data_IF_865402823908
#
_entry.id   IF_865402823908
#
_cell.length_a   1.000
_cell.length_b   1.000
_cell.length_c   1.000
_cell.angle_alpha   90.00
_cell.angle_beta   90.00
_cell.angle_gamma   90.00
#
_symmetry.space_group_name_H-M   'P 1'
#
loop_
_entity.id
_entity.type
_entity.pdbx_description
1 polymer ?
#
# COMPACT_ATOMS: atom_id res chain seq x y z
N UNK A 1 -40.17 -10.26 -33.18
CA UNK A 1 -39.60 -9.09 -32.09
C UNK A 1 -38.00 -10.09 -32.24
N UNK A 2 -37.68 -11.14 -32.50
CA UNK A 2 -36.61 -12.00 -32.55
C UNK A 2 -35.48 -10.97 -33.55
N UNK A 3 -35.95 -10.73 -35.00
CA UNK A 3 -34.95 -10.33 -36.11
C UNK A 3 -34.47 -8.61 -35.44
N UNK A 4 -35.34 -7.84 -34.77
CA UNK A 4 -34.84 -6.17 -34.45
C UNK A 4 -33.87 -6.74 -33.47
N UNK A 5 -34.02 -7.72 -32.60
CA UNK A 5 -33.12 -8.01 -31.77
C UNK A 5 -31.53 -7.94 -32.32
N UNK A 6 -31.93 -9.17 -33.02
CA UNK A 6 -30.48 -9.47 -34.04
C UNK A 6 -29.85 -8.47 -34.28
N UNK A 7 -30.32 -7.57 -35.16
CA UNK A 7 -29.67 -6.03 -35.95
C UNK A 7 -29.68 -5.37 -34.66
N UNK A 8 -30.03 -4.82 -33.76
CA UNK A 8 -29.83 -3.89 -32.79
C UNK A 8 -28.32 -4.49 -31.94
N UNK A 9 -28.59 -5.48 -31.92
CA UNK A 9 -27.28 -6.47 -31.27
C UNK A 9 -25.96 -6.50 -32.63
N UNK A 10 -26.54 -6.71 -33.77
CA UNK A 10 -25.13 -6.23 -34.67
C UNK A 10 -24.84 -4.53 -34.98
N UNK A 11 -25.55 -4.09 -34.87
CA UNK A 11 -25.35 -2.34 -34.81
C UNK A 11 -24.82 -2.11 -33.78
N UNK A 12 -25.55 -2.50 -32.22
CA UNK A 12 -24.79 -2.14 -31.19
C UNK A 12 -23.28 -2.55 -30.83
N UNK A 13 -22.84 -4.23 -31.46
CA UNK A 13 -21.79 -4.53 -31.33
C UNK A 13 -20.50 -3.51 -32.76
N UNK A 14 -20.92 -3.32 -33.81
CA UNK A 14 -20.62 -2.41 -34.79
C UNK A 14 -19.98 -0.92 -34.17
N UNK A 15 -21.06 -0.17 -33.44
CA UNK A 15 -20.75 1.23 -32.95
C UNK A 15 -19.83 0.63 -31.91
N UNK A 16 -19.60 -0.36 -31.02
CA UNK A 16 -19.07 -1.07 -30.19
C UNK A 16 -17.66 -1.31 -30.26
N UNK A 17 -17.59 -1.67 -31.81
CA UNK A 17 -16.02 -2.24 -32.17
C UNK A 17 -15.19 -0.51 -32.35
N UNK A 18 -16.10 0.34 -32.86
CA UNK A 18 -14.80 1.70 -33.69
C UNK A 18 -14.71 2.20 -32.43
N UNK A 19 -15.47 2.49 -31.58
CA UNK A 19 -15.18 3.67 -29.94
C UNK A 19 -13.99 3.04 -29.18
N UNK A 20 -14.06 0.96 -29.29
CA UNK A 20 -12.99 0.28 -28.65
C UNK A 20 -12.14 -0.30 -29.50
N UNK A 21 -11.98 0.40 -30.93
CA UNK A 21 -10.53 0.57 -31.45
C UNK A 21 -9.71 1.66 -31.73
N UNK A 22 -10.40 2.64 -31.38
CA UNK A 22 -10.22 4.33 -31.47
C UNK A 22 -8.97 4.66 -30.22
N UNK A 23 -7.70 4.37 -30.78
CA UNK A 23 -6.21 5.11 -29.83
C UNK A 23 -6.62 6.30 -28.81
N UNK A 24 -7.80 7.33 -29.26
CA UNK A 24 -7.40 8.45 -28.59
C UNK A 24 -8.82 8.19 -27.77
N UNK A 25 -10.06 7.67 -27.82
CA UNK A 25 -10.97 6.95 -27.35
C UNK A 25 -10.54 6.04 -25.76
N UNK A 26 -9.32 4.77 -26.36
CA UNK A 26 -8.95 4.06 -25.01
C UNK A 26 -7.93 4.76 -24.36
N UNK A 27 -7.26 5.60 -24.83
CA UNK A 27 -6.17 6.62 -24.31
C UNK A 27 -6.72 7.50 -22.85
N UNK A 28 -7.94 8.19 -23.96
CA UNK A 28 -8.75 9.13 -22.94
C UNK A 28 -9.61 8.07 -21.68
N UNK A 29 -10.09 7.08 -21.92
CA UNK A 29 -11.00 6.34 -21.04
C UNK A 29 -9.89 5.69 -19.96
N UNK A 30 -8.68 5.23 -20.57
CA UNK A 30 -7.39 4.88 -19.47
C UNK A 30 -6.92 5.61 -18.50
N UNK A 31 -6.88 7.05 -19.17
CA UNK A 31 -6.39 8.13 -18.50
C UNK A 31 -7.43 8.73 -17.16
N UNK A 32 -8.55 8.79 -17.33
CA UNK A 32 -9.87 9.39 -16.67
C UNK A 32 -10.02 8.07 -15.73
N UNK A 33 -10.10 7.14 -15.75
CA UNK A 33 -9.78 5.89 -15.21
C UNK A 33 -8.89 5.81 -13.75
N UNK A 34 -7.33 5.77 -14.42
CA UNK A 34 -6.76 6.28 -13.28
C UNK A 34 -6.60 7.72 -12.84
N UNK A 35 -7.60 8.83 -13.45
CA UNK A 35 -7.45 10.03 -12.77
C UNK A 35 -8.64 9.25 -11.10
N UNK A 36 -9.36 8.83 -11.73
CA UNK A 36 -10.42 8.21 -10.62
C UNK A 36 -9.73 7.50 -9.40
N UNK A 37 -8.77 6.25 -9.77
CA UNK A 37 -8.55 5.57 -9.25
C UNK A 37 -7.49 6.50 -7.98
N UNK A 38 -6.85 7.67 -8.68
CA UNK A 38 -5.49 8.55 -8.21
C UNK A 38 -6.51 9.11 -7.09
N UNK A 39 -7.83 10.09 -7.52
CA UNK A 39 -8.44 10.75 -6.73
C UNK A 39 -8.97 10.07 -5.05
N UNK A 40 -9.12 8.81 -5.36
CA UNK A 40 -9.55 7.41 -3.82
C UNK A 40 -8.40 7.32 -3.71
N UNK A 41 -7.27 7.37 -4.05
CA UNK A 41 -5.66 7.01 -3.15
C UNK A 41 -5.18 7.88 -2.62
N UNK A 42 -5.30 9.34 -3.02
CA UNK A 42 -5.42 10.34 -2.58
C UNK A 42 -6.60 10.56 -1.28
N UNK A 43 -7.44 10.59 -2.05
CA UNK A 43 -8.71 10.79 -0.69
C UNK A 43 -8.32 9.92 0.39
N UNK A 44 -8.07 8.64 0.56
CA UNK A 44 -7.67 8.03 1.72
C UNK A 44 -5.98 8.21 2.60
N UNK A 45 -5.40 9.58 1.47
CA UNK A 45 -4.09 9.47 2.21
C UNK A 45 -4.32 10.69 3.09
N UNK A 46 -5.55 11.79 2.31
CA UNK A 46 -5.66 12.31 3.05
C UNK A 46 -7.17 12.53 4.72
N UNK A 47 -7.26 11.13 4.80
CA UNK A 47 -8.42 10.67 5.45
C UNK A 47 -7.90 10.92 7.11
N UNK A 48 -8.98 10.13 7.52
CA UNK A 48 -8.71 10.24 9.54
C UNK A 48 -8.32 8.93 9.74
N UNK A 49 -8.54 8.01 9.09
CA UNK A 49 -8.23 6.70 8.82
C UNK A 49 -7.19 6.24 8.88
N UNK A 50 -6.32 7.03 7.17
CA UNK A 50 -4.94 7.08 6.95
C UNK A 50 -4.31 7.33 8.30
N UNK A 51 -4.48 8.52 8.97
CA UNK A 51 -3.49 9.45 9.97
C UNK A 51 -3.64 8.42 10.97
N UNK A 52 -4.99 7.76 11.50
CA UNK A 52 -4.90 6.72 12.63
C UNK A 52 -4.40 5.55 12.72
N UNK A 53 -4.26 5.12 11.20
CA UNK A 53 -3.24 4.27 11.25
C UNK A 53 -1.68 4.10 10.95
N UNK A 54 -1.50 5.42 10.66
CA UNK A 54 0.27 5.99 10.71
C UNK A 54 0.34 6.21 12.34
N UNK A 55 -0.74 6.76 13.56
CA UNK A 55 -0.61 6.69 14.49
C UNK A 55 -0.17 5.71 15.37
N UNK A 56 -0.99 4.35 15.44
CA UNK A 56 -1.25 3.48 15.68
C UNK A 56 -0.09 2.56 15.44
N UNK A 57 0.85 2.71 13.91
CA UNK A 57 2.08 1.92 13.77
C UNK A 57 2.99 3.16 14.22
N UNK A 58 3.31 4.00 14.39
CA UNK A 58 4.10 5.06 15.27
C UNK A 58 4.25 4.66 17.25
N UNK A 59 2.95 4.41 17.00
CA UNK A 59 3.08 3.75 18.83
C UNK A 59 3.38 2.85 18.68
N UNK A 60 3.01 1.47 18.22
CA UNK A 60 3.26 0.48 18.36
C UNK A 60 4.81 0.18 18.29
N UNK A 61 5.62 1.15 17.17
CA UNK A 61 7.40 1.14 17.03
C UNK A 61 7.71 1.81 18.59
N UNK A 62 7.61 2.43 18.78
CA UNK A 62 8.01 3.16 20.28
C UNK A 62 7.90 2.15 21.02
N UNK A 63 6.32 1.54 21.47
CA UNK A 63 6.40 0.83 22.71
C UNK A 63 6.93 -0.36 22.47
N UNK A 64 7.40 -1.14 21.13
CA UNK A 64 8.30 -1.79 21.15
C UNK A 64 9.66 -1.09 22.08
N UNK A 65 9.98 -0.69 21.68
CA UNK A 65 11.37 0.20 21.86
C UNK A 65 11.54 0.25 23.61
N UNK A 66 10.62 0.73 24.06
CA UNK A 66 10.17 1.26 25.66
C UNK A 66 9.96 -0.17 26.09
N UNK A 67 9.53 -1.12 25.97
CA UNK A 67 9.43 -2.14 26.42
C UNK A 67 10.39 -2.76 26.32
N UNK A 68 11.28 -2.85 25.37
CA UNK A 68 13.01 -3.52 25.95
C UNK A 68 13.65 -2.37 26.82
N UNK A 69 13.56 -1.49 27.19
CA UNK A 69 13.97 -0.55 28.41
C UNK A 69 13.30 -1.15 29.30
N UNK A 70 12.17 -1.56 29.41
CA UNK A 70 11.34 -1.85 31.20
C UNK A 70 12.13 -3.28 31.66
N UNK A 71 12.13 -4.27 30.34
CA UNK A 71 12.82 -5.47 30.74
C UNK A 71 14.25 -5.30 30.96
N UNK A 72 15.08 -4.62 30.57
CA UNK A 72 16.13 -4.62 31.00
C UNK A 72 16.34 -3.81 32.32
N UNK A 73 15.13 -3.36 32.39
CA UNK A 73 15.43 -2.57 33.95
C UNK A 73 15.24 -3.93 35.12
N UNK A 74 14.01 -4.79 34.63
CA UNK A 74 13.39 -6.08 35.59
C UNK A 74 14.71 -6.71 35.97
N UNK A 75 15.46 -7.01 34.57
CA UNK A 75 16.49 -8.14 34.36
C UNK A 75 17.19 -7.77 35.22
N UNK A 76 17.76 -6.31 35.04
CA UNK A 76 18.82 -5.33 36.09
C UNK A 76 18.50 -5.46 37.56
N UNK A 77 17.40 -5.19 37.84
CA UNK A 77 16.92 -5.31 39.07
C UNK A 77 16.99 -6.79 39.91
N UNK A 78 16.61 -7.57 39.16
CA UNK A 78 16.39 -9.37 39.60
C UNK A 78 17.88 -9.39 39.71
N UNK A 79 19.16 -9.07 38.96
CA UNK A 79 20.45 -9.20 39.12
C UNK A 79 20.84 -8.39 40.49
N UNK A 80 20.95 -7.61 40.64
CA UNK A 80 21.18 -6.80 41.28
C UNK A 80 20.87 -7.34 42.80
N UNK A 81 19.66 -7.92 42.67
CA UNK A 81 19.01 -8.52 43.66
C UNK A 81 19.71 -9.91 44.45
N UNK A 82 20.17 -10.50 43.22
CA UNK A 82 20.75 -12.03 43.08
C UNK A 82 22.12 -11.96 43.22
N UNK A 83 22.82 -10.72 43.25
CA UNK A 83 24.32 -10.66 43.31
C UNK A 83 24.35 -10.00 44.78
N UNK A 84 23.56 -9.31 45.28
CA UNK A 84 23.52 -9.11 47.20
C UNK A 84 23.25 -9.97 47.51
N UNK A 85 22.42 -10.82 47.46
CA UNK A 85 22.33 -12.39 48.39
C UNK A 85 23.56 -13.17 48.04
N UNK A 86 24.43 -13.12 46.62
CA UNK A 86 25.31 -13.83 46.63
C UNK A 86 27.19 -13.73 47.45
N UNK A 87 26.75 -12.58 48.04
CA UNK A 87 28.30 -11.60 47.81
C UNK A 87 28.26 -11.56 49.44
N UNK A 88 29.09 -12.41 49.84
CA UNK A 88 30.23 -11.81 51.09
C UNK A 88 31.19 -10.88 51.29
N UNK A 89 31.46 -9.84 50.00
CA UNK A 89 32.33 -8.69 50.30
C UNK A 89 31.58 -7.76 49.22
N UNK A 90 31.72 -6.31 50.16
CA UNK A 90 31.52 -4.99 49.83
C UNK A 90 32.17 -4.56 48.56
N UNK A 91 33.39 -5.14 48.36
CA UNK A 91 33.70 -4.45 47.38
C UNK A 91 33.61 -5.49 46.15
N UNK A 92 32.77 -6.57 45.93
CA UNK A 92 32.12 -7.55 44.92
C UNK A 92 30.68 -6.84 44.70
N UNK A 93 30.19 -6.19 45.80
CA UNK A 93 28.73 -5.61 45.69
C UNK A 93 28.55 -4.58 44.96
N UNK A 94 29.80 -3.70 45.01
CA UNK A 94 30.30 -2.40 44.53
C UNK A 94 30.59 -2.51 42.86
N UNK A 95 31.10 -3.26 42.33
CA UNK A 95 31.31 -4.07 40.95
C UNK A 95 30.45 -4.39 40.75
N UNK A 96 29.48 -5.48 41.35
CA UNK A 96 28.14 -5.69 40.72
C UNK A 96 27.44 -4.30 40.42
N UNK A 97 27.64 -3.78 40.90
CA UNK A 97 26.26 -2.40 41.46
C UNK A 97 27.04 -1.65 40.05
N UNK A 98 27.90 -1.18 39.76
CA UNK A 98 28.57 -0.46 38.94
C UNK A 98 28.33 -1.27 37.45
N UNK A 99 28.55 -2.39 37.21
CA UNK A 99 28.33 -3.76 36.01
C UNK A 99 26.67 -3.29 35.82
N UNK A 100 26.02 -3.34 36.77
CA UNK A 100 24.49 -2.90 36.57
C UNK A 100 23.86 -1.61 35.92
N UNK A 101 24.76 -0.82 36.33
CA UNK A 101 24.50 0.88 36.50
C UNK A 101 24.98 0.97 34.85
N UNK A 102 26.28 0.45 34.31
CA UNK A 102 26.73 0.51 32.72
C UNK A 102 25.73 -0.15 31.74
N UNK A 103 25.24 -1.01 32.31
CA UNK A 103 24.59 -2.42 31.52
C UNK A 103 23.18 -1.50 31.45
N UNK A 104 22.53 -0.58 32.59
CA UNK A 104 21.79 0.31 32.25
C UNK A 104 21.67 0.99 31.54
N UNK A 105 22.89 2.23 31.79
CA UNK A 105 22.96 3.40 30.69
C UNK A 105 23.41 3.26 29.07
N UNK A 106 24.21 2.01 28.81
CA UNK A 106 24.25 1.07 27.31
C UNK A 106 22.81 1.02 27.03
N UNK A 107 22.07 -0.09 27.52
CA UNK A 107 20.64 -0.50 26.99
C UNK A 107 19.24 1.28 26.90
N UNK A 108 19.74 2.07 27.78
CA UNK A 108 19.23 3.17 27.44
C UNK A 108 19.65 3.90 26.28
N UNK A 109 20.85 3.76 26.06
CA UNK A 109 21.47 4.82 25.13
C UNK A 109 20.84 3.93 23.69
N UNK A 110 20.97 2.95 23.78
CA UNK A 110 20.46 1.47 22.56
C UNK A 110 19.35 2.14 21.97
N UNK A 111 18.52 2.18 23.25
CA UNK A 111 16.76 2.17 23.12
C UNK A 111 16.78 4.06 22.53
N UNK A 112 17.45 4.72 22.76
CA UNK A 112 16.66 6.02 22.47
C UNK A 112 17.36 6.05 20.69
N UNK A 113 18.89 5.81 20.50
CA UNK A 113 18.61 5.59 19.61
C UNK A 113 18.23 4.43 18.34
N UNK A 114 17.65 3.96 18.51
CA UNK A 114 16.26 3.16 17.94
C UNK A 114 14.93 3.95 18.05
N UNK A 115 14.81 4.90 18.58
CA UNK A 115 13.20 5.81 18.88
C UNK A 115 13.41 6.66 18.11
N UNK A 116 15.15 6.95 18.20
CA UNK A 116 15.44 8.55 16.82
C UNK A 116 15.57 7.96 15.30
N UNK A 117 15.81 6.68 15.47
CA UNK A 117 15.92 6.22 13.90
C UNK A 117 14.58 5.90 13.45
N UNK A 118 13.59 5.29 14.25
CA UNK A 118 11.93 5.50 14.15
C UNK A 118 11.38 6.91 13.48
N UNK A 119 11.97 8.19 14.31
CA UNK A 119 11.83 9.46 14.35
C UNK A 119 11.76 9.65 13.12
N UNK A 120 12.99 9.39 12.70
CA UNK A 120 13.47 10.21 11.58
C UNK A 120 13.18 8.50 10.33
N UNK A 121 12.87 8.08 10.53
CA UNK A 121 12.28 6.53 9.37
C UNK A 121 10.54 7.28 9.11
N UNK A 122 9.72 7.74 10.09
CA UNK A 122 8.70 8.25 9.74
C UNK A 122 8.54 9.47 9.04
N UNK A 123 9.57 10.65 9.48
CA UNK A 123 9.80 11.81 8.60
C UNK A 123 10.31 11.84 7.08
N UNK A 124 11.13 10.46 6.79
CA UNK A 124 11.51 10.54 5.59
C UNK A 124 11.04 9.03 4.44
N UNK A 125 11.41 7.91 5.74
CA UNK A 125 11.23 6.77 4.53
C UNK A 125 9.75 6.60 4.18
N UNK A 126 8.91 6.64 5.39
CA UNK A 126 7.60 6.10 5.38
C UNK A 126 6.70 7.27 4.29
N UNK A 127 7.24 8.41 3.97
CA UNK A 127 6.52 9.19 2.88
C UNK A 127 7.04 9.24 1.59
N UNK A 128 8.21 8.42 1.97
CA UNK A 128 9.03 7.95 -0.04
C UNK A 128 8.15 6.64 -0.28
N UNK A 129 8.41 6.07 1.08
CA UNK A 129 7.60 4.28 0.79
C UNK A 129 5.93 4.53 0.56
N UNK A 130 5.01 5.39 0.71
CA UNK A 130 3.93 5.85 0.16
C UNK A 130 4.01 6.02 -1.24
N UNK A 131 4.93 6.87 -1.33
CA UNK A 131 5.02 7.34 -3.00
C UNK A 131 5.28 6.48 -3.58
N UNK A 132 6.33 5.47 -3.56
CA UNK A 132 6.91 4.28 -4.10
C UNK A 132 5.02 3.52 -4.10
N UNK A 133 4.64 2.93 -3.48
CA UNK A 133 3.02 2.32 -3.63
C UNK A 133 2.60 2.86 -4.42
N UNK A 134 1.94 4.12 -4.37
CA UNK A 134 1.39 4.95 -4.95
C UNK A 134 1.58 4.84 -6.99
N UNK A 135 2.92 4.59 -6.89
CA UNK A 135 3.68 4.44 -7.89
C UNK A 135 3.51 2.58 -8.92
N UNK A 136 4.11 1.88 -7.86
CA UNK A 136 3.69 0.82 -8.04
C UNK A 136 2.02 0.10 -8.38
N UNK A 137 0.85 0.86 -8.10
CA UNK A 137 -0.53 1.01 -8.30
C UNK A 137 -1.17 1.53 -9.58
N UNK A 138 0.11 2.22 -9.96
CA UNK A 138 -0.02 3.42 -11.07
C UNK A 138 0.46 2.35 -12.47
N UNK A 139 1.48 1.45 -12.08
CA UNK A 139 2.01 0.46 -12.95
C UNK A 139 1.09 -0.80 -13.08
N UNK A 140 0.53 -1.24 -11.48
CA UNK A 140 -0.53 -2.17 -11.46
C UNK A 140 -1.85 -2.07 -12.61
N UNK A 141 -2.65 -0.91 -12.51
CA UNK A 141 -3.74 -0.05 -12.90
C UNK A 141 -3.53 -0.55 -13.92
N UNK A 142 -2.33 0.43 -14.99
CA UNK A 142 -2.50 0.22 -16.42
C UNK A 142 -1.88 -1.41 -16.79
N UNK A 143 -1.32 -2.04 -16.28
CA UNK A 143 -1.58 -3.49 -16.53
C UNK A 143 -2.86 -4.18 -16.38
N UNK A 144 -3.80 -3.97 -15.07
CA UNK A 144 -4.91 -4.73 -15.35
C UNK A 144 -5.75 -4.09 -16.29
N UNK A 145 -5.67 -2.38 -16.80
CA UNK A 145 -6.73 -2.57 -17.51
C UNK A 145 -6.34 -2.61 -19.50
N UNK A 146 -4.89 -2.97 -19.55
CA UNK A 146 -4.48 -3.77 -20.65
C UNK A 146 -5.06 -5.15 -20.69
N UNK A 147 -4.75 -5.85 -20.08
CA UNK A 147 -5.40 -7.09 -19.71
C UNK A 147 -7.45 -7.02 -19.72
N UNK A 148 -8.02 -6.28 -19.52
CA UNK A 148 -9.12 -6.08 -19.68
C UNK A 148 -9.49 -5.55 -21.07
N UNK A 149 -8.58 -4.85 -21.32
CA UNK A 149 -8.29 -5.03 -23.07
C UNK A 149 -9.27 -5.87 -23.71
N UNK A 150 -7.55 -6.74 -23.80
CA UNK A 150 -7.71 -7.92 -24.50
C UNK A 150 -8.89 -8.86 -24.17
N UNK A 151 -8.81 -9.79 -23.16
CA UNK A 151 -10.14 -10.12 -22.66
C UNK A 151 -12.00 -9.20 -23.30
N UNK A 152 -11.47 -7.74 -23.36
CA UNK A 152 -12.94 -7.59 -23.97
C UNK A 152 -13.01 -8.16 -25.88
N UNK A 153 -12.12 -7.59 -26.35
CA UNK A 153 -11.06 -8.20 -27.48
C UNK A 153 -11.72 -9.50 -27.73
N UNK A 154 -11.76 -10.61 -27.20
CA UNK A 154 -11.70 -11.78 -26.96
C UNK A 154 -12.80 -12.05 -27.28
N UNK A 155 -13.83 -11.64 -25.94
CA UNK A 155 -15.22 -11.17 -26.44
C UNK A 155 -15.90 -10.97 -27.63
N UNK A 156 -15.46 -10.09 -27.74
CA UNK A 156 -15.79 -9.24 -28.94
C UNK A 156 -15.72 -9.73 -30.16
N UNK A 157 -14.49 -10.74 -30.75
CA UNK A 157 -14.31 -11.55 -31.67
C UNK A 157 -15.10 -13.02 -31.10
N UNK A 158 -15.40 -13.42 -30.19
CA UNK A 158 -16.31 -14.78 -30.24
C UNK A 158 -17.44 -14.27 -30.17
N UNK A 159 -17.98 -13.64 -30.20
CA UNK A 159 -19.09 -12.66 -30.99
C UNK A 159 -19.67 -12.78 -32.18
N UNK A 160 -18.53 -12.13 -32.62
CA UNK A 160 -18.80 -11.68 -34.49
C UNK A 160 -18.22 -13.18 -34.87
N UNK A 161 -17.43 -14.22 -34.50
CA UNK A 161 -17.11 -15.29 -35.00
C UNK A 161 -18.60 -16.09 -34.51
N UNK A 162 -19.56 -16.03 -34.17
CA UNK A 162 -20.53 -17.00 -33.38
C UNK A 162 -21.46 -16.31 -34.67
N UNK A 163 -21.57 -15.01 -34.81
CA UNK A 163 -22.59 -14.35 -35.68
C UNK A 163 -22.74 -14.68 -36.82
N UNK A 164 -21.13 -14.66 -37.68
CA UNK A 164 -20.72 -15.32 -38.81
C UNK A 164 -20.98 -16.72 -39.50
N UNK A 165 -20.92 -17.80 -38.24
CA UNK A 165 -21.46 -18.89 -38.25
C UNK A 165 -22.53 -19.14 -38.11
N UNK A 166 -23.36 -18.66 -37.62
CA UNK A 166 -24.67 -18.45 -37.35
C UNK A 166 -25.93 -18.05 -38.99
N UNK A 167 -25.06 -17.48 -40.00
CA UNK A 167 -25.29 -17.04 -40.71
C UNK A 167 -26.41 -18.35 -41.82
N UNK A 168 -27.09 -18.11 -42.87
CA UNK A 168 -27.75 -19.27 -43.71
C UNK A 168 -26.57 -19.46 -44.72
N UNK A 169 -26.87 -20.56 -45.00
CA UNK A 169 -25.59 -21.68 -45.45
C UNK A 169 -25.33 -20.95 -46.77
N UNK A 170 -26.14 -20.44 -47.56
CA UNK A 170 -25.82 -19.45 -48.74
C UNK A 170 -25.27 -18.28 -48.43
N UNK A 171 -25.10 -17.64 -47.23
CA UNK A 171 -24.54 -16.40 -47.03
C UNK A 171 -23.05 -16.39 -45.90
N UNK A 172 -22.94 -17.63 -45.40
CA UNK A 172 -22.14 -17.93 -44.53
C UNK A 172 -21.23 -17.61 -45.10
N UNK A 173 -20.18 -16.94 -44.86
CA UNK A 173 -18.29 -16.79 -44.85
C UNK A 173 -17.65 -18.24 -44.59
N UNK A 174 -16.87 -18.83 -45.72
CA UNK A 174 -16.47 -19.85 -45.83
C UNK A 174 -15.26 -19.66 -44.39
N UNK A 175 -14.66 -20.82 -43.79
CA UNK A 175 -13.73 -21.21 -43.00
C UNK A 175 -12.19 -20.15 -43.03
N UNK A 176 -11.95 -19.90 -44.38
CA UNK A 176 -10.66 -19.35 -45.13
C UNK A 176 -11.06 -17.97 -44.64
N UNK A 177 -12.18 -17.17 -44.76
CA UNK A 177 -12.47 -15.87 -44.69
C UNK A 177 -13.01 -15.55 -43.29
N UNK A 178 -13.50 -16.55 -42.44
CA UNK A 178 -13.13 -16.37 -40.94
C UNK A 178 -11.95 -16.20 -40.53
N UNK A 179 -11.26 -17.09 -40.80
CA UNK A 179 -9.58 -16.42 -40.46
C UNK A 179 -9.09 -15.66 -41.22
N UNK A 180 -9.37 -15.11 -42.21
CA UNK A 180 -8.53 -14.34 -42.35
C UNK A 180 -9.12 -13.02 -41.85
N UNK A 181 -10.07 -13.11 -41.23
CA UNK A 181 -11.20 -11.74 -40.44
C UNK A 181 -10.17 -11.67 -38.99
N UNK A 182 -10.14 -12.77 -38.41
CA UNK A 182 -9.48 -13.22 -37.29
C UNK A 182 -8.22 -12.46 -37.27
N UNK A 183 -7.38 -12.66 -38.18
CA UNK A 183 -5.93 -12.33 -38.25
C UNK A 183 -5.82 -10.72 -38.56
N UNK A 184 -7.03 -10.21 -39.25
CA UNK A 184 -7.11 -8.72 -39.34
C UNK A 184 -7.65 -8.05 -38.08
N UNK A 185 -8.53 -9.12 -37.61
CA UNK A 185 -9.17 -7.87 -36.27
C UNK A 185 -7.92 -8.14 -34.97
N UNK A 186 -6.99 -9.14 -35.13
CA UNK A 186 -6.16 -9.42 -34.08
C UNK A 186 -4.68 -8.24 -34.43
N UNK A 187 -4.54 -8.12 -35.92
CA UNK A 187 -3.36 -7.42 -36.34
C UNK A 187 -3.79 -6.14 -36.27
N UNK A 188 -4.81 -5.04 -35.97
CA UNK A 188 -5.52 -4.37 -35.41
C UNK A 188 -5.07 -3.93 -34.10
N UNK A 189 -5.82 -4.86 -33.37
CA UNK A 189 -5.79 -5.00 -31.67
C UNK A 189 -4.38 -4.91 -31.37
N UNK A 190 -3.26 -5.54 -31.95
CA UNK A 190 -2.56 -5.15 -31.28
C UNK A 190 -1.41 -4.17 -31.96
N UNK A 191 -1.62 -3.35 -33.31
CA UNK A 191 -1.52 -2.17 -33.55
C UNK A 191 -1.84 -1.11 -32.54
N UNK A 192 -3.25 -1.11 -32.04
CA UNK A 192 -3.68 -0.18 -30.81
C UNK A 192 -3.19 -0.28 -29.49
N UNK A 193 -2.98 -1.49 -29.14
CA UNK A 193 -1.93 -1.99 -27.97
C UNK A 193 -0.56 -1.44 -27.91
N UNK A 194 0.10 -1.14 -29.31
CA UNK A 194 1.29 -0.70 -29.38
C UNK A 194 1.44 0.59 -29.38
N UNK A 195 0.74 1.30 -30.01
CA UNK A 195 0.43 3.05 -30.02
C UNK A 195 0.11 3.28 -28.26
N UNK A 196 -0.79 2.45 -27.80
CA UNK A 196 -0.92 3.17 -26.16
C UNK A 196 0.17 2.66 -25.28
N UNK A 197 0.80 1.93 -25.70
CA UNK A 197 2.33 1.21 -25.21
C UNK A 197 3.74 2.88 -25.24
N UNK A 198 3.74 3.23 -26.54
CA UNK A 198 4.74 4.22 -26.97
C UNK A 198 4.21 5.65 -26.10
N UNK A 199 3.72 5.48 -25.18
CA UNK A 199 2.99 6.79 -24.49
C UNK A 199 3.90 6.90 -23.20
N UNK A 200 4.32 7.64 -23.27
CA UNK A 200 5.26 8.47 -21.85
C UNK A 200 4.66 8.35 -21.04
N UNK A 201 5.01 7.98 -19.70
CA UNK A 201 4.63 7.76 -18.33
C UNK A 201 4.89 9.23 -17.51
N UNK A 202 4.42 9.78 -18.09
CA UNK A 202 4.74 11.73 -17.15
C UNK A 202 3.64 11.94 -16.24
N UNK A 203 2.84 11.11 -15.65
CA UNK A 203 1.76 11.61 -15.06
C UNK A 203 1.97 11.63 -13.63
N UNK A 204 2.67 10.75 -12.96
CA UNK A 204 2.93 10.61 -11.51
C UNK A 204 4.01 11.16 -10.79
N UNK A 205 3.35 12.55 -10.03
CA UNK A 205 3.82 13.22 -9.75
C UNK A 205 3.98 12.94 -8.57
N UNK A 206 5.37 12.18 -7.82
CA UNK A 206 6.03 11.42 -6.95
C UNK A 206 5.84 12.51 -5.74
N UNK A 207 6.31 13.36 -5.97
CA UNK A 207 5.99 14.37 -4.74
C UNK A 207 5.35 15.03 -4.23
N UNK A 208 4.36 15.11 -5.09
CA UNK A 208 2.83 15.40 -4.32
C UNK A 208 2.21 14.26 -3.43
N UNK A 209 2.42 13.26 -3.69
CA UNK A 209 2.47 12.39 -2.92
C UNK A 209 3.22 12.11 -1.23
N UNK A 210 4.48 12.41 -1.69
CA UNK A 210 5.52 12.47 -0.59
C UNK A 210 5.01 13.68 0.04
N UNK A 211 4.54 14.86 -0.02
CA UNK A 211 3.98 15.99 0.33
C UNK A 211 2.97 15.54 1.15
N UNK A 212 1.99 15.07 0.89
CA UNK A 212 0.74 14.73 1.08
C UNK A 212 0.84 13.85 2.66
N UNK A 213 2.17 12.56 2.32
CA UNK A 213 2.26 12.04 3.69
C UNK A 213 3.09 12.66 4.37
N UNK A 214 4.15 13.33 3.94
CA UNK A 214 4.82 14.22 5.19
C UNK A 214 3.68 14.73 6.53
N UNK A 215 3.13 15.50 5.40
CA UNK A 215 1.90 16.45 6.37
C UNK A 215 1.08 15.44 7.17
N UNK A 216 0.47 14.25 7.25
CA UNK A 216 -0.24 12.96 7.45
C UNK A 216 1.51 12.75 8.90
N UNK A 217 2.10 12.42 8.64
CA UNK A 217 3.29 12.19 9.87
C UNK A 217 3.18 13.46 10.78
N UNK A 218 3.44 14.71 10.22
CA UNK A 218 3.66 15.89 11.71
C UNK A 218 2.28 15.75 12.25
N UNK A 219 1.26 15.40 11.93
CA UNK A 219 0.48 15.13 12.87
C UNK A 219 0.52 14.12 14.14
N UNK A 220 1.50 13.06 13.95
CA UNK A 220 2.12 11.97 15.01
C UNK A 220 2.27 13.08 16.27
N UNK A 221 1.70 12.80 17.04
CA UNK A 221 2.52 13.38 18.65
C UNK A 221 3.52 12.72 18.91
N UNK A 222 4.59 13.53 19.16
CA UNK A 222 6.04 12.79 19.55
C UNK A 222 6.38 13.36 20.83
N UNK A 223 7.20 12.54 21.64
CA UNK A 223 7.40 12.61 23.25
C UNK A 223 8.91 13.01 22.86
N UNK A 224 9.13 14.51 23.13
CA UNK A 224 10.38 15.29 22.63
C UNK A 224 11.37 14.82 24.12
N UNK A 225 10.55 14.32 24.55
CA UNK A 225 11.12 13.86 26.72
C UNK A 225 12.30 13.12 26.71
N UNK A 226 11.98 12.16 25.97
CA UNK A 226 12.41 10.77 26.56
C UNK A 226 14.06 10.93 26.01
N UNK A 227 14.72 10.97 25.64
CA UNK A 227 15.96 11.03 24.89
C UNK A 227 16.79 12.12 24.98
N UNK A 228 15.90 12.87 25.44
CA UNK A 228 16.71 15.02 25.60
C UNK A 228 17.48 14.78 26.99
N UNK A 229 18.60 14.22 26.94
CA UNK A 229 19.08 14.14 28.28
C UNK A 229 20.20 13.07 28.31
N UNK A 230 21.41 13.16 29.87
CA UNK A 230 22.00 12.21 29.62
C UNK A 230 21.28 10.92 30.48
N UNK A 231 21.70 9.88 30.46
CA UNK A 231 21.52 8.73 30.81
C UNK A 231 20.96 9.20 32.20
N UNK A 232 19.58 8.23 32.31
CA UNK A 232 19.03 8.19 34.02
C UNK A 232 19.55 7.28 34.85
N UNK A 233 19.81 7.16 36.21
CA UNK A 233 20.45 6.15 36.83
C UNK A 233 19.08 5.41 36.91
N UNK A 234 19.30 3.92 37.69
CA UNK A 234 17.99 3.11 37.29
C UNK A 234 17.57 3.38 38.69
N UNK A 235 16.11 3.34 38.19
CA UNK A 235 15.19 4.13 39.65
C UNK A 235 15.21 5.52 39.91
N UNK A 236 15.60 6.13 38.97
CA UNK A 236 15.40 7.54 38.87
C UNK A 236 14.80 8.04 38.30
N UNK A 237 13.78 9.15 39.22
CA UNK A 237 12.26 9.41 39.20
C UNK A 237 12.15 10.04 37.67
N UNK A 238 11.18 9.77 36.58
CA UNK A 238 11.19 10.48 35.52
C UNK A 238 10.71 12.17 35.41
N UNK A 239 11.65 12.47 34.54
CA UNK A 239 11.33 14.09 34.44
C UNK A 239 10.07 14.81 34.28
N UNK A 240 9.84 15.59 35.61
CA UNK A 240 8.19 16.36 35.70
C UNK A 240 7.44 16.49 34.16
N UNK A 241 7.87 16.76 33.62
CA UNK A 241 6.93 17.37 32.07
C UNK A 241 6.73 16.05 31.37
N UNK A 242 6.58 14.53 31.55
CA UNK A 242 6.11 13.04 30.85
C UNK A 242 4.21 13.36 30.64
N UNK A 243 3.90 13.53 30.00
CA UNK A 243 2.39 12.68 29.67
C UNK A 243 1.82 11.59 30.15
N UNK A 244 1.08 11.49 30.44
CA UNK A 244 0.31 10.33 31.13
C UNK A 244 0.14 9.07 29.86
N UNK A 245 1.24 8.22 29.89
CA UNK A 245 1.53 7.10 28.38
C UNK A 245 1.03 5.66 29.10
N UNK A 246 0.64 5.72 30.08
CA UNK A 246 0.39 4.44 31.02
C UNK A 246 -1.11 3.94 30.67
N UNK A 247 -1.98 4.75 30.75
CA UNK A 247 -3.30 4.05 29.67
C UNK A 247 -3.12 3.75 28.24
N UNK A 248 -2.40 4.24 28.06
CA UNK A 248 -1.87 3.93 26.14
C UNK A 248 -0.99 3.03 26.06
N UNK A 249 0.06 2.43 26.97
CA UNK A 249 0.93 1.20 26.71
C UNK A 249 0.03 -0.11 27.38
N UNK A 250 -0.91 0.01 28.18
CA UNK A 250 -2.03 -0.96 28.37
C UNK A 250 -2.69 -1.54 27.75
N UNK A 251 -3.38 -0.33 26.67
CA UNK A 251 -4.30 -0.53 25.69
C UNK A 251 -3.51 -1.39 24.70
N UNK A 252 -1.92 -0.77 24.52
CA UNK A 252 -1.35 -1.54 23.14
C UNK A 252 -1.01 -2.87 23.57
N UNK A 253 -0.09 -3.37 24.58
CA UNK A 253 -0.20 -4.83 25.38
C UNK A 253 -1.29 -5.41 25.46
N UNK A 254 -2.54 -4.98 25.96
CA UNK A 254 -3.45 -5.93 25.68
C UNK A 254 -4.24 -6.40 24.24
N UNK A 255 -4.02 -5.48 23.14
CA UNK A 255 -3.76 -6.18 21.81
C UNK A 255 -2.73 -7.04 21.37
N UNK A 256 -2.84 -8.22 21.69
CA UNK A 256 -1.83 -9.13 21.23
C UNK A 256 -1.02 -8.61 19.56
N UNK A 257 0.08 -8.25 19.70
CA UNK A 257 0.87 -8.01 18.26
C UNK A 257 0.48 -8.80 17.27
N UNK A 258 0.01 -8.98 16.43
CA UNK A 258 0.35 -9.24 14.75
C UNK A 258 0.90 -8.73 14.24
N UNK A 259 1.94 -9.28 12.95
CA UNK A 259 2.76 -8.29 12.51
C UNK A 259 2.15 -7.36 11.64
N UNK A 260 1.91 -6.14 11.51
CA UNK A 260 1.46 -5.11 10.71
C UNK A 260 2.26 -4.75 9.44
N UNK A 261 2.00 -5.91 8.43
CA UNK A 261 2.75 -5.46 7.17
C UNK A 261 1.55 -4.54 6.75
N UNK A 262 1.78 -3.49 6.95
CA UNK A 262 0.52 -2.22 6.14
C UNK A 262 1.26 -2.13 4.68
N UNK A 263 1.56 -3.32 3.85
CA UNK A 263 1.98 -3.44 2.42
C UNK A 263 1.73 -4.68 2.17
N UNK A 264 0.65 -5.55 2.67
CA UNK A 264 0.61 -7.10 1.71
C UNK A 264 -0.90 -6.41 1.44
N UNK A 265 -0.91 -6.86 0.01
CA UNK A 265 -2.26 -7.55 -0.17
C UNK A 265 -3.43 -7.39 -0.15
N UNK A 266 -4.11 -7.74 1.51
CA UNK A 266 -5.65 -8.03 1.44
C UNK A 266 -6.32 -6.55 1.47
N UNK A 267 -6.41 -5.45 1.51
CA UNK A 267 -6.94 -4.08 1.52
C UNK A 267 -7.53 -4.18 -0.30
N UNK A 268 -6.95 -4.65 -1.09
CA UNK A 268 -6.81 -4.39 -2.66
C UNK A 268 -6.60 -5.46 -3.43
N UNK A 269 -7.20 -6.92 -3.02
CA UNK A 269 -7.30 -7.48 -4.12
C UNK A 269 -8.46 -7.09 -4.96
N UNK A 270 -8.15 -6.24 -5.70
CA UNK A 270 -9.46 -5.93 -6.54
C UNK A 270 -10.38 -6.77 -6.79
N UNK A 271 -11.11 -6.65 -6.30
CA UNK A 271 -12.63 -7.72 -6.20
C UNK A 271 -12.69 -7.66 -8.27
N UNK A 272 -12.98 -8.62 -9.01
CA UNK A 272 -13.15 -8.78 -10.16
C UNK A 272 -13.57 -7.86 -11.12
N UNK A 273 -14.43 -7.05 -10.28
CA UNK A 273 -15.45 -6.16 -10.88
C UNK A 273 -14.27 -5.29 -11.92
N UNK A 274 -13.52 -4.69 -11.72
CA UNK A 274 -12.28 -4.01 -12.05
C UNK A 274 -12.14 -4.75 -13.41
N UNK A 275 -12.18 -5.82 -13.87
CA UNK A 275 -12.21 -6.66 -14.79
C UNK A 275 -13.16 -6.74 -15.90
N UNK A 276 -14.32 -6.73 -15.39
CA UNK A 276 -15.22 -6.39 -15.77
C UNK A 276 -16.09 -5.28 -16.72
N UNK A 277 -15.89 -4.55 -15.89
CA UNK A 277 -16.58 -3.05 -16.30
C UNK A 277 -16.28 -2.98 -17.72
N UNK A 278 -17.85 -2.64 -18.20
CA UNK A 278 -18.03 -3.02 -19.16
C UNK A 278 -17.50 -1.85 -20.00
N UNK A 279 -16.43 -1.65 -20.88
CA UNK A 279 -16.09 -0.65 -22.06
C UNK A 279 -17.99 -0.12 -22.71
N UNK A 280 -18.22 0.80 -21.69
CA UNK A 280 -19.46 1.65 -22.26
C UNK A 280 -20.23 0.37 -21.86
N UNK A 281 -21.12 0.38 -21.25
CA UNK A 281 -22.47 -0.04 -21.16
C UNK A 281 -23.42 1.29 -21.60
N UNK A 282 -23.56 1.16 -22.95
CA UNK A 282 -24.69 2.47 -23.35
C UNK A 282 -25.86 2.04 -22.74
N UNK A 283 -26.68 2.57 -21.83
CA UNK A 283 -28.32 2.32 -22.00
C UNK A 283 -29.12 2.99 -23.18
#
# INVERSE_FOLDING_TARGET
MWPLKLLADVFASAFDYDENMDVDHLRKQREQGWTQRYKELIGYLSSEEYRNKLKERYALEISSHLYVLSEASAMLYVGEVVADEATDSPQDAQQAEAKVEDSWIETQQEVCAAVLDTERRFDNDVPEQTAKWIEDEYYAYYTRWRRGFFTNRERAWAKEKAYMRGRPLFSAPTEATIKQRENDFWDKVYNVDDELRKEKRNNFNKQDVVNFAKDAVKQIPRDHGLCNGPPLKMGAPPPREAPAYEDLIDKIMAEEIPHIRLFRDEYFRGEMDEMLAPLGECG
#
